data_IF_820283374752
#
_entry.id   IF_820283374752
#
_cell.length_a   1.000
_cell.length_b   1.000
_cell.length_c   1.000
_cell.angle_alpha   90.00
_cell.angle_beta   90.00
_cell.angle_gamma   90.00
#
_symmetry.space_group_name_H-M   'P 1'
#
loop_
_entity.id
_entity.type
_entity.pdbx_description
1 polymer ?
#
# COMPACT_ATOMS: atom_id res chain seq x y z
N UNK A 1 13.43 18.61 13.96
CA UNK A 1 12.17 17.77 14.14
C UNK A 1 11.92 16.32 14.87
N UNK A 2 10.82 16.66 15.95
CA UNK A 2 10.97 15.38 16.85
C UNK A 2 11.04 13.89 16.20
N UNK A 3 12.26 13.09 16.35
CA UNK A 3 11.74 12.10 15.64
C UNK A 3 10.75 10.93 16.29
N UNK A 4 10.29 10.93 17.35
CA UNK A 4 9.30 10.66 18.41
C UNK A 4 7.44 11.35 18.21
N UNK A 5 7.82 12.66 17.28
CA UNK A 5 6.63 13.25 17.01
C UNK A 5 6.60 12.54 15.11
N UNK A 6 7.62 12.37 14.82
CA UNK A 6 7.43 11.84 13.28
C UNK A 6 7.17 10.72 13.41
N UNK A 7 7.32 9.31 14.15
CA UNK A 7 6.90 8.54 14.59
C UNK A 7 5.53 8.05 14.79
N UNK A 8 4.98 9.67 15.32
CA UNK A 8 3.33 9.27 16.10
C UNK A 8 2.50 9.65 14.49
N UNK A 9 3.31 10.52 13.82
CA UNK A 9 1.70 10.92 12.79
C UNK A 9 2.44 9.95 11.36
N UNK A 10 3.59 8.92 11.75
CA UNK A 10 3.97 8.13 10.07
C UNK A 10 3.46 6.99 10.50
N UNK A 11 2.97 6.50 11.66
CA UNK A 11 2.65 4.75 11.47
C UNK A 11 0.93 5.33 11.55
N UNK A 12 0.04 5.94 11.63
CA UNK A 12 -1.32 5.92 11.24
C UNK A 12 -1.06 6.52 10.07
N UNK A 13 -0.67 7.35 9.74
CA UNK A 13 -0.79 8.06 8.06
C UNK A 13 -0.28 6.47 7.31
N UNK A 14 0.57 5.45 7.44
CA UNK A 14 1.68 4.22 6.85
C UNK A 14 -0.39 3.07 6.59
N UNK A 15 -1.06 3.24 7.95
CA UNK A 15 -2.19 2.55 8.06
C UNK A 15 -2.76 2.80 7.08
N UNK A 16 -3.76 3.92 7.21
CA UNK A 16 -4.51 4.83 6.27
C UNK A 16 -4.24 4.60 4.78
N UNK A 17 -2.57 4.63 4.29
CA UNK A 17 -2.47 4.58 3.15
C UNK A 17 -2.78 3.07 2.58
N UNK A 18 -1.88 2.39 3.33
CA UNK A 18 -2.42 0.80 3.13
C UNK A 18 -3.76 0.33 3.39
N UNK A 19 -4.56 1.02 4.14
CA UNK A 19 -6.18 0.59 4.07
C UNK A 19 -7.11 1.25 2.33
N UNK A 20 -6.24 2.17 2.13
CA UNK A 20 -6.71 2.98 0.69
C UNK A 20 -6.13 1.87 -0.53
N UNK A 21 -4.48 1.92 -0.66
CA UNK A 21 -4.08 1.10 -1.47
C UNK A 21 -4.86 -0.12 -2.02
N UNK A 22 -5.03 -1.05 -0.57
CA UNK A 22 -5.42 -2.49 -0.40
C UNK A 22 -6.98 -2.32 -1.33
N UNK A 23 -8.06 -1.22 -1.16
CA UNK A 23 -9.35 -0.61 -0.98
C UNK A 23 -9.37 -0.36 -2.80
N UNK A 24 -8.57 0.01 -3.36
CA UNK A 24 -8.60 0.67 -4.42
C UNK A 24 -8.04 -0.76 -5.49
N UNK A 25 -7.05 -1.41 -5.20
CA UNK A 25 -6.50 -2.52 -5.98
C UNK A 25 -7.72 -2.96 -5.82
N UNK A 26 -8.52 -3.92 -4.79
CA UNK A 26 -9.90 -4.52 -4.81
C UNK A 26 -10.96 -4.23 -5.74
N UNK A 27 -11.28 -2.87 -6.20
CA UNK A 27 -11.70 -2.42 -7.03
C UNK A 27 -11.64 -2.43 -8.25
N UNK A 28 -10.41 -2.52 -8.35
CA UNK A 28 -10.04 -2.67 -9.88
C UNK A 28 -10.04 -4.06 -10.29
N UNK A 29 -9.89 -5.14 -9.35
CA UNK A 29 -10.16 -6.85 -9.80
C UNK A 29 -11.30 -6.81 -10.86
N UNK A 30 -11.56 -7.84 -11.62
CA UNK A 30 -12.22 -8.12 -12.98
C UNK A 30 -12.33 -7.01 -13.71
N UNK A 31 -11.61 -6.19 -13.93
CA UNK A 31 -11.84 -5.37 -15.15
C UNK A 31 -10.67 -5.73 -16.25
N UNK A 32 -10.58 -5.93 -17.40
CA UNK A 32 -10.10 -6.14 -17.74
C UNK A 32 -8.41 -5.51 -18.29
N UNK A 33 -7.37 -6.64 -18.29
CA UNK A 33 -5.95 -6.12 -17.85
C UNK A 33 -5.31 -6.41 -16.48
N UNK A 34 -6.38 -6.73 -15.69
CA UNK A 34 -5.98 -6.57 -14.34
C UNK A 34 -5.40 -7.96 -13.98
N UNK A 35 -4.97 -8.30 -12.69
CA UNK A 35 -4.36 -9.70 -13.04
C UNK A 35 -5.25 -10.49 -12.27
N UNK A 36 -5.51 -11.15 -12.56
CA UNK A 36 -6.64 -12.73 -13.08
C UNK A 36 -6.52 -14.02 -11.98
N UNK A 37 -5.25 -14.55 -11.43
CA UNK A 37 -5.01 -15.48 -11.11
C UNK A 37 -4.71 -15.37 -9.78
N UNK A 38 -4.85 -15.99 -8.85
CA UNK A 38 -4.25 -15.58 -7.17
C UNK A 38 -3.03 -15.17 -6.67
N UNK A 39 -2.14 -15.72 -8.00
CA UNK A 39 -0.83 -15.31 -7.84
C UNK A 39 -0.40 -13.81 -8.28
N UNK A 40 -0.86 -13.62 -9.63
CA UNK A 40 -0.43 -12.59 -10.12
C UNK A 40 -1.07 -11.26 -8.73
N UNK A 41 -2.51 -11.50 -8.72
CA UNK A 41 -2.92 -10.33 -7.45
C UNK A 41 -2.50 -10.57 -6.46
N UNK A 42 -1.98 -11.69 -5.96
CA UNK A 42 -0.93 -11.30 -4.79
C UNK A 42 0.35 -10.95 -4.59
N UNK A 43 0.99 -11.12 -6.25
CA UNK A 43 2.10 -10.44 -6.20
C UNK A 43 2.03 -8.87 -6.83
N UNK A 44 1.09 -8.50 -7.34
CA UNK A 44 0.45 -6.93 -7.38
C UNK A 44 0.18 -6.21 -5.75
N UNK A 45 -0.34 -6.63 -5.28
CA UNK A 45 -0.71 -6.31 -4.19
C UNK A 45 0.64 -6.06 -3.15
N UNK A 46 1.88 -6.83 -2.95
CA UNK A 46 2.66 -7.06 -2.30
C UNK A 46 3.51 -5.74 -3.40
N UNK A 47 3.78 -5.53 -4.50
CA UNK A 47 4.38 -4.70 -4.89
C UNK A 47 3.81 -3.28 -4.51
N UNK A 48 2.40 -3.21 -4.22
CA UNK A 48 1.64 -1.84 -3.81
C UNK A 48 1.88 -1.70 -2.42
N UNK A 49 1.64 -2.60 -1.66
CA UNK A 49 2.41 -2.22 -0.32
C UNK A 49 4.15 -2.06 0.05
N UNK A 50 4.52 -2.31 -0.69
CA UNK A 50 5.98 -1.98 -0.70
C UNK A 50 6.33 -0.99 -1.28
N UNK A 51 5.14 -0.25 -2.02
CA UNK A 51 6.08 1.41 -2.68
C UNK A 51 5.33 2.16 -1.51
N UNK A 52 4.54 1.58 -0.73
CA UNK A 52 3.64 2.45 0.53
C UNK A 52 4.66 2.50 1.66
N UNK A 53 5.67 1.63 2.05
CA UNK A 53 6.70 1.63 2.59
C UNK A 53 7.77 2.24 2.43
N UNK A 54 8.20 2.62 0.93
CA UNK A 54 9.09 2.98 0.90
C UNK A 54 9.01 4.28 0.86
N UNK A 55 8.01 5.01 0.17
CA UNK A 55 7.06 6.19 0.16
C UNK A 55 7.27 6.92 1.71
N UNK A 56 7.35 5.99 2.94
CA UNK A 56 7.11 6.69 4.37
C UNK A 56 8.51 6.11 4.74
N UNK A 57 9.26 5.41 4.48
CA UNK A 57 10.65 4.98 5.25
C UNK A 57 11.93 5.54 4.49
N UNK A 58 11.80 5.51 3.36
CA UNK A 58 12.98 6.08 2.55
C UNK A 58 13.37 7.51 2.05
N UNK A 59 12.73 8.42 3.22
CA UNK A 59 12.56 10.13 2.90
C UNK A 59 14.20 10.25 3.42
#
# INVERSE_FOLDING_TARGET
>A
MDELEHARTTAPAIRLTLHHEIADFCATLEAPGEPETPEAIQQELLQRIDKVFDFFLNQ
#
